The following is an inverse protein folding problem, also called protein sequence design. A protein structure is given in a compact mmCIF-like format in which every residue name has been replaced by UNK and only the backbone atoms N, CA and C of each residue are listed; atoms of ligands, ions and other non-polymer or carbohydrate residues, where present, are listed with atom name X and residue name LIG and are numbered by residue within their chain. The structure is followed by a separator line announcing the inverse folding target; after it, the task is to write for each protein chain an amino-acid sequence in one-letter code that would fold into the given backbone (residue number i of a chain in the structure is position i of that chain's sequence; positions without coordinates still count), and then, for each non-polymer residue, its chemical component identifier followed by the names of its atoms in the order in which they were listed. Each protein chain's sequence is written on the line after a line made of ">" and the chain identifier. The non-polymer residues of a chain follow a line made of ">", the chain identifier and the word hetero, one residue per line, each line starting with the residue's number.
data_IF_870618202426
#
_entry.id   IF_870618202426
#
_cell.length_a   1.000
_cell.length_b   1.000
_cell.length_c   1.000
_cell.angle_alpha   90.00
_cell.angle_beta   90.00
_cell.angle_gamma   90.00
#
_symmetry.space_group_name_H-M   'P 1'
#
loop_
_entity.id
_entity.type
_entity.pdbx_description
1 polymer ?
#
# COMPACT_ATOMS: atom_id res chain seq x y z
N UNK A 1 -2.12 64.01 -44.89
CA UNK A 1 -2.55 62.86 -44.29
C UNK A 1 -2.22 61.63 -43.38
N UNK A 2 -3.24 61.63 -42.49
CA UNK A 2 -2.92 60.43 -41.23
C UNK A 2 -1.96 60.05 -40.44
N UNK A 3 -2.27 60.02 -39.06
CA UNK A 3 -2.60 59.07 -38.44
C UNK A 3 -1.71 58.02 -38.25
N UNK A 4 -1.21 58.04 -36.43
CA UNK A 4 -0.97 56.68 -36.06
C UNK A 4 -0.70 56.89 -34.30
N UNK A 5 -2.36 57.08 -33.66
CA UNK A 5 -2.21 55.88 -32.60
C UNK A 5 -2.21 56.17 -31.41
N UNK A 6 -2.63 56.61 -30.46
CA UNK A 6 -2.57 56.01 -29.09
C UNK A 6 -2.95 54.47 -28.86
N UNK A 7 -2.49 53.86 -28.05
CA UNK A 7 -2.70 52.55 -27.58
C UNK A 7 -2.07 52.50 -25.76
N UNK A 8 -2.87 52.60 -25.08
CA UNK A 8 -3.24 52.17 -24.03
C UNK A 8 -3.08 50.76 -24.13
N UNK A 9 -1.82 50.03 -23.39
CA UNK A 9 -2.13 48.52 -23.33
C UNK A 9 -2.42 48.37 -21.56
N UNK A 10 -3.80 48.08 -21.11
CA UNK A 10 -3.71 47.97 -20.05
C UNK A 10 -4.19 46.37 -19.53
N UNK A 11 -3.64 45.68 -18.76
CA UNK A 11 -3.69 43.97 -18.11
C UNK A 11 -3.29 43.14 -18.94
N UNK A 12 -3.10 41.82 -18.20
CA UNK A 12 -3.22 41.66 -16.95
C UNK A 12 -1.89 40.58 -16.71
N UNK A 13 -0.93 40.79 -15.71
CA UNK A 13 -0.43 39.93 -15.37
C UNK A 13 -1.06 38.60 -14.81
N UNK A 14 -0.50 37.44 -15.67
CA UNK A 14 -1.38 36.12 -14.68
C UNK A 14 0.00 35.71 -14.21
N UNK A 15 -0.59 35.64 -12.93
CA UNK A 15 -0.20 34.79 -11.53
C UNK A 15 -0.61 33.37 -12.10
N UNK A 16 0.54 32.89 -12.82
CA UNK A 16 0.83 31.42 -12.30
C UNK A 16 0.82 30.80 -11.06
N UNK A 17 -0.34 30.63 -10.95
CA UNK A 17 -0.97 29.92 -9.52
C UNK A 17 0.12 28.64 -9.23
N UNK A 18 1.74 28.55 -8.55
CA UNK A 18 2.29 27.56 -8.74
C UNK A 18 1.43 26.66 -7.80
N UNK A 19 1.27 25.64 -8.59
CA UNK A 19 0.26 24.27 -8.22
C UNK A 19 1.26 23.96 -6.58
N UNK A 20 -0.07 24.35 -5.18
CA UNK A 20 0.68 23.88 -4.07
C UNK A 20 0.96 22.26 -4.11
N UNK A 21 2.65 22.28 -3.74
CA UNK A 21 3.14 21.42 -3.21
C UNK A 21 2.84 20.98 -2.02
N UNK A 22 1.81 20.77 -2.11
CA UNK A 22 1.51 19.45 -0.99
C UNK A 22 1.84 18.19 -1.55
N UNK A 23 3.03 18.04 -1.20
CA UNK A 23 3.58 17.21 -1.26
C UNK A 23 3.15 15.70 -0.44
N UNK A 24 2.41 15.31 -1.37
CA UNK A 24 2.40 13.67 -1.42
C UNK A 24 3.19 13.06 -0.93
N UNK A 25 3.03 12.94 0.52
CA UNK A 25 3.78 11.95 1.50
C UNK A 25 3.12 10.00 0.79
N UNK A 26 3.59 9.94 -0.28
CA UNK A 26 2.97 8.49 -0.76
C UNK A 26 3.97 7.36 0.52
N UNK A 27 2.92 7.43 1.67
CA UNK A 27 4.36 6.61 2.51
C UNK A 27 4.08 5.40 1.57
N UNK A 28 5.42 4.59 1.73
CA UNK A 28 5.94 3.73 1.20
C UNK A 28 5.35 2.31 1.44
N UNK A 29 5.06 2.18 0.14
CA UNK A 29 4.05 0.50 0.44
C UNK A 29 4.44 -0.37 1.24
N UNK A 30 5.73 -0.49 1.53
CA UNK A 30 6.39 -1.49 2.22
C UNK A 30 7.24 -0.85 3.85
N UNK A 31 6.34 -0.11 3.95
CA UNK A 31 6.82 0.57 5.38
C UNK A 31 6.01 0.64 6.65
N UNK A 32 6.34 0.27 7.72
CA UNK A 32 5.49 0.42 9.22
C UNK A 32 5.08 1.50 8.95
N UNK A 33 5.34 2.86 8.61
CA UNK A 33 4.53 3.73 8.72
C UNK A 33 3.10 3.68 7.58
N UNK A 34 2.98 2.47 6.58
CA UNK A 34 1.89 2.41 6.18
C UNK A 34 0.85 1.58 7.08
N UNK A 35 -0.06 1.73 7.15
CA UNK A 35 -1.05 0.82 8.77
C UNK A 35 -1.38 0.23 7.89
N UNK A 36 -1.67 -0.29 6.23
CA UNK A 36 -1.98 -1.55 5.94
C UNK A 36 -0.95 -2.39 5.37
N UNK A 37 0.19 -1.79 5.69
CA UNK A 37 1.28 -2.90 6.02
C UNK A 37 1.89 -3.48 6.86
N UNK A 38 1.34 -2.54 8.23
CA UNK A 38 1.82 -2.94 9.36
C UNK A 38 0.47 -4.09 9.92
N UNK A 39 -0.60 -3.67 9.51
CA UNK A 39 -2.26 -4.73 9.65
C UNK A 39 -1.52 -5.96 8.85
N UNK A 40 -1.05 -6.05 7.14
CA UNK A 40 -0.62 -7.26 6.68
C UNK A 40 0.56 -8.22 7.29
N UNK A 41 1.07 -7.44 7.97
CA UNK A 41 2.95 -7.90 9.17
C UNK A 41 1.97 -8.97 10.02
N UNK A 42 1.31 -8.15 10.92
CA UNK A 42 0.65 -8.74 12.20
C UNK A 42 -0.47 -9.26 11.90
N UNK A 43 -1.09 -9.55 10.72
CA UNK A 43 -1.79 -10.95 10.29
C UNK A 43 -0.59 -11.93 10.04
N UNK A 44 0.09 -11.88 8.72
CA UNK A 44 0.77 -13.08 8.89
C UNK A 44 1.98 -13.73 10.46
N UNK A 45 2.05 -12.69 11.30
CA UNK A 45 2.49 -12.95 12.43
C UNK A 45 1.33 -13.46 13.24
N UNK A 46 -0.13 -13.10 13.53
CA UNK A 46 -0.92 -14.21 14.08
C UNK A 46 -1.20 -15.45 13.37
N UNK A 47 -1.07 -15.40 12.27
CA UNK A 47 -1.18 -16.83 11.27
C UNK A 47 0.04 -17.76 11.85
N UNK A 48 1.38 -17.08 11.62
CA UNK A 48 2.25 -17.94 12.17
C UNK A 48 2.34 -18.50 13.38
N UNK A 49 1.86 -17.46 14.45
CA UNK A 49 1.68 -17.98 15.96
C UNK A 49 0.53 -19.14 15.97
N UNK A 50 -0.38 -18.62 15.16
CA UNK A 50 -1.59 -20.33 15.25
C UNK A 50 -1.24 -21.72 14.96
N UNK A 51 -0.47 -21.25 13.57
CA UNK A 51 0.13 -22.71 12.63
C UNK A 51 1.06 -23.19 13.78
N UNK A 52 2.03 -22.73 14.26
CA UNK A 52 2.56 -22.99 15.72
C UNK A 52 2.10 -23.82 16.96
N UNK A 53 0.67 -23.16 17.23
CA UNK A 53 0.22 -23.59 18.18
C UNK A 53 -0.72 -24.80 17.81
N UNK A 54 -1.11 -24.83 16.57
CA UNK A 54 -2.05 -26.37 15.83
C UNK A 54 -0.95 -27.19 15.76
N UNK A 55 -0.16 -27.26 15.08
CA UNK A 55 1.48 -28.10 15.04
C UNK A 55 1.70 -28.69 16.43
N UNK A 56 2.06 -27.54 17.24
CA UNK A 56 1.79 -28.64 18.91
C UNK A 56 0.85 -29.29 19.36
N UNK A 57 -0.34 -29.18 18.86
CA UNK A 57 -1.02 -29.83 19.66
C UNK A 57 -1.97 -31.03 18.23
N UNK A 58 -1.36 -30.97 17.05
CA UNK A 58 -1.67 -32.08 16.09
C UNK A 58 -1.17 -33.38 16.13
N UNK A 59 -1.97 -34.40 16.34
CA UNK A 59 -2.08 -35.76 17.15
C UNK A 59 -1.19 -36.92 15.40
N UNK A 60 -1.84 -36.45 14.52
CA UNK A 60 -2.04 -37.00 13.50
C UNK A 60 -1.51 -36.40 12.18
N UNK A 61 -1.23 -37.20 10.97
CA UNK A 61 -0.73 -36.00 9.38
C UNK A 61 -1.35 -35.67 8.88
N UNK A 62 -2.94 -35.80 9.38
CA UNK A 62 -4.39 -34.98 8.89
C UNK A 62 -4.55 -33.67 9.59
N UNK A 63 -4.51 -33.96 10.61
CA UNK A 63 -4.55 -32.44 11.46
C UNK A 63 -2.99 -31.58 11.25
N UNK A 64 -2.29 -32.60 10.60
CA UNK A 64 -0.83 -31.11 10.66
C UNK A 64 -1.37 -30.75 9.08
N UNK A 65 -1.74 -31.11 8.34
CA UNK A 65 -2.20 -31.02 7.02
C UNK A 65 -2.87 -29.68 7.09
N UNK A 66 -3.96 -30.12 7.68
CA UNK A 66 -4.98 -28.86 7.92
C UNK A 66 -4.60 -27.84 8.63
N UNK A 67 -3.56 -27.86 9.77
CA UNK A 67 -3.20 -26.58 10.08
C UNK A 67 -2.16 -25.52 9.17
N UNK A 68 -1.71 -26.57 7.97
CA UNK A 68 -1.17 -25.85 6.85
C UNK A 68 -1.64 -25.56 6.55
N UNK A 69 -2.86 -25.86 5.56
CA UNK A 69 -3.47 -25.73 4.94
C UNK A 69 -4.54 -24.24 5.08
N UNK A 70 -4.84 -24.04 6.36
CA UNK A 70 -5.66 -22.97 7.23
C UNK A 70 -4.44 -22.09 6.91
N UNK A 71 -3.22 -22.04 7.84
CA UNK A 71 -2.00 -21.15 7.50
C UNK A 71 -2.29 -20.71 6.07
N UNK A 72 -1.92 -21.04 4.88
CA UNK A 72 -2.11 -20.80 3.84
C UNK A 72 -2.88 -20.36 3.33
N UNK A 73 -4.50 -20.47 3.78
CA UNK A 73 -5.66 -19.54 3.43
C UNK A 73 -5.25 -18.22 3.92
N UNK A 74 -4.57 -18.20 5.42
CA UNK A 74 -5.31 -16.94 6.11
C UNK A 74 -3.98 -15.91 5.16
N UNK A 75 -2.45 -16.45 4.99
CA UNK A 75 -1.61 -16.12 4.25
C UNK A 75 -1.78 -15.21 2.77
N UNK A 76 -2.49 -16.10 1.73
CA UNK A 76 -3.58 -15.77 0.84
C UNK A 76 -4.56 -14.34 1.15
N UNK A 77 -5.37 -14.32 1.77
CA UNK A 77 -6.55 -13.67 2.17
C UNK A 77 -5.23 -11.98 2.76
N UNK A 78 -4.68 -12.68 3.58
CA UNK A 78 -3.73 -11.04 3.91
C UNK A 78 -3.12 -10.49 2.72
N UNK A 79 -2.80 -11.55 1.97
CA UNK A 79 -1.68 -10.80 0.71
C UNK A 79 -3.25 -9.95 -0.38
N UNK A 80 -4.42 -10.57 -0.22
CA UNK A 80 -5.29 -10.24 -1.19
C UNK A 80 -6.20 -9.05 -0.68
N UNK A 81 -6.10 -8.94 0.73
CA UNK A 81 -6.81 -7.64 1.33
C UNK A 81 -5.15 -6.12 0.97
N UNK A 82 -4.42 -7.26 2.02
CA UNK A 82 -3.35 -6.04 1.53
C UNK A 82 -3.04 -5.24 0.09
N UNK A 83 -3.23 -6.01 -0.90
CA UNK A 83 -3.09 -5.46 -2.28
C UNK A 83 -4.45 -4.91 -2.86
N UNK A 84 -5.42 -5.26 -2.06
CA UNK A 84 -6.77 -4.78 -1.89
C UNK A 84 -6.54 -2.97 -1.81
N UNK A 85 -5.95 -2.71 -0.55
CA UNK A 85 -6.08 -1.58 0.37
C UNK A 85 -5.39 -0.52 -0.58
N UNK A 86 -4.65 -1.29 -0.59
CA UNK A 86 -3.59 -0.56 -2.00
C UNK A 86 -3.93 -0.01 -3.36
N UNK A 87 -4.40 -1.03 -4.18
CA UNK A 87 -4.89 -0.82 -5.23
C UNK A 87 -6.58 0.20 -4.74
N UNK A 88 -7.38 0.29 -4.04
CA UNK A 88 -8.31 1.36 -3.70
C UNK A 88 -7.34 2.95 -3.58
N UNK A 89 -6.43 2.91 -3.15
CA UNK A 89 -5.41 4.03 -2.65
C UNK A 89 -4.76 4.30 -4.01
N UNK A 90 -4.70 3.98 -4.93
CA UNK A 90 -3.84 4.20 -6.42
C UNK A 90 -2.40 3.84 -6.17
N UNK A 91 -2.02 2.97 -4.69
CA UNK A 91 -0.55 2.43 -5.01
C UNK A 91 -0.62 1.46 -5.51
N UNK A 92 0.92 1.40 -6.52
CA UNK A 92 1.37 -0.09 -7.19
C UNK A 92 2.12 -0.78 -6.38
N UNK A 93 0.97 -2.16 -6.23
CA UNK A 93 1.58 -3.46 -5.13
C UNK A 93 2.75 -3.88 -6.57
N UNK A 94 4.29 -3.71 -6.68
CA UNK A 94 4.75 -4.65 -7.54
C UNK A 94 5.26 -6.30 -6.45
N UNK A 95 4.64 -7.10 -7.96
CA UNK A 95 5.32 -8.72 -7.52
C UNK A 95 6.71 -8.60 -7.50
N UNK A 96 7.11 -8.57 -6.04
CA UNK A 96 8.37 -8.67 -5.85
C UNK A 96 8.54 -9.22 -4.62
N UNK A 97 9.85 -10.38 -4.75
CA UNK A 97 10.34 -11.37 -3.68
C UNK A 97 10.23 -10.01 -1.99
N UNK A 98 8.98 -9.60 -1.04
CA UNK A 98 9.74 -9.12 -0.11
C UNK A 98 10.38 -9.95 1.05
N UNK A 99 11.51 -9.24 1.13
CA UNK A 99 12.94 -9.93 1.88
C UNK A 99 12.62 -8.66 3.21
N UNK A 100 11.98 -9.86 4.16
CA UNK A 100 11.71 -9.42 5.96
C UNK A 100 12.89 -9.43 6.44
N UNK A 101 13.91 -7.97 6.84
CA UNK A 101 14.57 -8.73 7.79
C UNK A 101 14.85 -9.31 8.92
N UNK A 102 15.24 -10.46 9.10
CA UNK A 102 15.07 -11.40 10.31
C UNK A 102 15.23 -10.70 11.60
#
# INVERSE_FOLDING_TARGET
>A
MNRTTLLLAATAAALTATPSLARDRSVPVYSDYNPYYLDYKTDISEAKRELRKDLARARDASSREDAWHEYRREVADAEHDFRKEMAERGMVVRRGRVTVEE
#
